data_IF_784116148385
#
_entry.id   IF_784116148385
#
_cell.length_a   1.000
_cell.length_b   1.000
_cell.length_c   1.000
_cell.angle_alpha   90.00
_cell.angle_beta   90.00
_cell.angle_gamma   90.00
#
_symmetry.space_group_name_H-M   'P 1'
#
loop_
_entity.id
_entity.type
_entity.pdbx_description
1 polymer ?
#
# COMPACT_ATOMS: atom_id res chain seq x y z
N UNK A 1 6.74 3.94 -9.90
CA UNK A 1 5.85 3.88 -8.28
C UNK A 1 5.66 2.88 -8.34
N UNK A 2 5.20 1.50 -8.52
CA UNK A 2 5.07 0.48 -8.45
C UNK A 2 6.59 -0.56 -7.51
N UNK A 3 7.67 -0.17 -8.57
CA UNK A 3 9.12 -0.46 -7.91
C UNK A 3 9.09 0.02 -6.91
N UNK A 4 8.69 1.56 -6.29
CA UNK A 4 9.38 2.34 -5.04
C UNK A 4 8.10 1.65 -4.01
N UNK A 5 7.30 1.01 -4.27
CA UNK A 5 6.38 0.58 -3.06
C UNK A 5 6.36 -0.93 -2.97
N UNK A 6 6.73 -1.82 -3.68
CA UNK A 6 7.48 -3.34 -3.91
C UNK A 6 9.05 -2.95 -2.88
N UNK A 7 9.66 -1.87 -3.18
CA UNK A 7 10.94 -1.27 -2.50
C UNK A 7 10.56 -1.11 -0.72
N UNK A 8 9.58 -0.58 -0.68
CA UNK A 8 9.24 0.10 0.85
C UNK A 8 8.75 -1.07 1.61
N UNK A 9 8.06 -2.35 1.16
CA UNK A 9 7.15 -3.21 1.63
C UNK A 9 8.26 -4.33 1.78
N UNK A 10 9.36 -4.47 1.02
CA UNK A 10 10.83 -5.61 1.58
C UNK A 10 11.55 -5.01 2.57
N UNK A 11 11.86 -3.69 2.20
CA UNK A 11 12.23 -2.72 3.01
C UNK A 11 12.22 -2.56 4.71
N UNK A 12 10.72 -2.93 4.99
CA UNK A 12 10.07 -2.98 5.82
C UNK A 12 9.94 -4.20 6.00
N UNK A 13 9.90 -5.09 6.06
CA UNK A 13 9.58 -6.87 6.04
C UNK A 13 11.21 -7.03 6.15
N UNK A 14 12.69 -7.16 5.75
CA UNK A 14 13.66 -6.68 5.97
C UNK A 14 14.35 -6.42 7.34
N UNK A 15 13.37 -5.23 7.81
CA UNK A 15 13.65 -4.83 9.15
C UNK A 15 13.02 -5.03 10.40
N UNK A 16 11.49 -5.46 10.12
CA UNK A 16 10.93 -5.89 11.45
C UNK A 16 10.60 -7.33 11.58
N UNK A 17 10.87 -8.05 10.55
CA UNK A 17 10.12 -9.48 10.16
C UNK A 17 8.97 -9.65 9.84
N UNK A 18 8.21 -8.85 9.64
CA UNK A 18 6.77 -9.11 9.55
C UNK A 18 6.22 -8.09 8.67
N UNK A 19 5.78 -8.79 7.41
CA UNK A 19 5.02 -7.48 5.98
C UNK A 19 4.23 -6.66 6.71
N UNK A 20 4.42 -5.43 5.99
CA UNK A 20 3.81 -4.30 6.50
C UNK A 20 2.18 -4.29 5.88
N UNK A 21 0.95 -3.67 6.10
CA UNK A 21 -0.27 -4.56 5.74
C UNK A 21 -0.91 -3.07 5.21
N UNK A 22 -0.65 -1.86 5.50
CA UNK A 22 -1.41 -0.63 4.68
C UNK A 22 0.40 0.08 4.05
N UNK A 23 -0.19 0.91 3.16
CA UNK A 23 0.70 2.08 2.75
C UNK A 23 -0.15 3.36 2.77
N UNK A 24 0.24 4.37 3.04
CA UNK A 24 0.01 5.68 2.75
C UNK A 24 0.55 6.63 1.83
N UNK A 25 -0.64 7.10 1.19
CA UNK A 25 0.27 8.02 0.26
C UNK A 25 -1.10 8.87 -0.11
N UNK A 26 -0.86 9.82 -1.00
CA UNK A 26 -1.96 11.20 -1.37
C UNK A 26 -2.06 10.75 -2.82
N UNK A 27 -3.27 11.32 -3.26
CA UNK A 27 -4.25 11.19 -4.39
C UNK A 27 -3.06 10.55 -5.67
N UNK A 28 -2.39 12.20 -5.77
CA UNK A 28 -1.03 12.03 -6.75
C UNK A 28 -0.40 10.85 -7.02
N UNK A 29 0.29 10.48 -5.71
CA UNK A 29 1.35 9.30 -5.66
C UNK A 29 0.51 8.20 -6.10
N UNK A 30 -0.82 7.86 -5.94
CA UNK A 30 -1.72 6.97 -6.40
C UNK A 30 -2.44 6.49 -7.98
N UNK A 31 -2.48 8.13 -8.40
CA UNK A 31 -2.47 7.98 -9.81
C UNK A 31 -1.42 7.13 -10.66
N UNK A 32 0.05 7.57 -9.75
CA UNK A 32 1.02 7.26 -11.01
C UNK A 32 0.92 5.57 -10.51
N UNK A 33 0.58 5.09 -9.47
CA UNK A 33 0.66 3.87 -9.29
C UNK A 33 -0.16 2.65 -10.04
N UNK A 34 -1.49 3.30 -10.34
CA UNK A 34 -2.55 2.93 -11.20
C UNK A 34 -1.91 3.20 -12.70
N UNK A 35 -1.31 3.81 -13.42
CA UNK A 35 -0.95 3.88 -14.32
C UNK A 35 0.09 3.15 -14.59
N UNK A 36 0.97 2.75 -13.63
CA UNK A 36 1.84 1.42 -13.99
C UNK A 36 1.25 0.24 -14.07
N UNK A 37 -0.17 -0.17 -13.35
CA UNK A 37 -0.76 -1.15 -13.00
C UNK A 37 -1.18 -1.82 -14.23
N UNK A 38 -1.06 -2.59 -15.01
CA UNK A 38 -2.70 -2.53 -16.35
C UNK A 38 -3.49 -3.56 -15.74
N UNK A 39 -4.68 -3.28 -16.22
CA UNK A 39 -6.11 -4.13 -16.33
C UNK A 39 -6.90 -3.59 -15.40
N UNK A 40 -6.30 -3.28 -14.42
CA UNK A 40 -6.79 -2.27 -12.97
C UNK A 40 -7.68 -1.64 -13.19
N UNK A 41 -8.87 -2.00 -12.54
CA UNK A 41 -10.15 -1.06 -13.25
C UNK A 41 -10.70 -0.30 -12.04
N UNK A 42 -10.55 -0.54 -10.23
CA UNK A 42 -10.82 0.27 -9.63
C UNK A 42 -10.04 0.19 -8.09
N UNK A 43 -9.83 0.60 -6.22
CA UNK A 43 -9.09 0.30 -6.00
C UNK A 43 -9.05 -1.11 -5.37
N UNK A 44 -9.75 -1.90 -5.33
CA UNK A 44 -9.64 -3.11 -4.79
C UNK A 44 -8.56 -3.62 -5.66
N UNK A 45 -8.45 -3.98 -6.94
CA UNK A 45 -8.09 -4.32 -8.04
C UNK A 45 -6.42 -3.93 -7.41
N UNK A 46 -6.08 -2.83 -7.23
CA UNK A 46 -4.97 -2.70 -6.73
C UNK A 46 -4.32 -2.72 -5.56
N UNK A 47 -5.05 -3.07 -4.44
CA UNK A 47 -5.18 -3.53 -3.32
C UNK A 47 -4.63 -5.13 -2.75
N UNK A 48 -5.16 -5.92 -4.20
CA UNK A 48 -5.01 -7.29 -4.49
C UNK A 48 -4.02 -7.71 -4.93
N UNK A 49 -3.49 -6.50 -6.21
CA UNK A 49 -1.87 -6.90 -6.81
C UNK A 49 -1.03 -6.40 -6.01
N UNK A 50 -1.30 -5.78 -4.77
CA UNK A 50 -0.13 -5.50 -3.84
C UNK A 50 -0.03 -6.23 -2.85
N UNK A 51 -1.64 -7.19 -2.62
CA UNK A 51 -1.31 -7.48 -1.28
C UNK A 51 -1.25 -6.39 -0.03
N UNK A 52 -1.53 -5.31 0.27
CA UNK A 52 -1.84 -4.33 0.92
C UNK A 52 -2.56 -3.47 0.66
N UNK A 53 -3.08 -2.90 1.97
CA UNK A 53 -3.69 -1.92 1.49
C UNK A 53 -3.53 -0.95 1.17
N UNK A 54 -4.38 0.31 0.60
CA UNK A 54 -4.10 1.58 0.57
C UNK A 54 -4.66 2.76 1.86
N UNK A 55 -4.10 3.89 2.07
CA UNK A 55 -4.84 4.68 2.85
C UNK A 55 -4.66 6.06 2.32
N UNK A 56 -5.54 6.53 1.72
CA UNK A 56 -5.08 7.90 0.50
C UNK A 56 -5.48 9.27 1.99
N UNK A 57 -4.57 10.05 2.12
CA UNK A 57 -3.94 11.49 2.44
C UNK A 57 -3.11 12.07 2.33
N UNK A 58 -3.87 13.50 2.67
CA UNK A 58 -2.73 14.40 1.47
C UNK A 58 -2.22 15.13 2.75
N UNK A 59 -1.64 14.29 3.92
CA UNK A 59 -0.63 14.23 4.76
C UNK A 59 0.67 13.83 4.69
N UNK A 60 0.57 12.16 3.77
CA UNK A 60 0.99 11.72 3.33
C UNK A 60 1.83 12.22 2.17
N UNK A 61 2.85 13.25 2.36
CA UNK A 61 3.66 14.16 0.86
C UNK A 61 4.70 12.81 0.43
N UNK A 62 5.24 11.96 1.34
CA UNK A 62 5.75 10.58 0.54
C UNK A 62 5.12 9.11 1.11
N UNK A 63 5.31 8.46 0.16
CA UNK A 63 4.07 7.16 0.38
C UNK A 63 5.31 6.65 1.77
N UNK A 64 4.22 6.19 2.36
CA UNK A 64 5.24 4.98 3.36
C UNK A 64 4.57 3.83 3.98
N UNK A 65 4.95 2.76 4.49
CA UNK A 65 4.60 1.36 5.19
C UNK A 65 4.22 1.77 6.53
N UNK A 66 2.84 0.99 6.85
CA UNK A 66 2.83 0.72 8.44
C UNK A 66 2.21 -0.86 8.21
N UNK A 67 2.20 -1.03 9.79
CA UNK A 67 1.70 -2.19 9.86
C UNK A 67 0.20 -2.01 10.54
N UNK A 68 -0.98 -2.00 10.74
CA UNK A 68 -1.95 -1.36 11.34
C UNK A 68 -2.83 -2.74 11.56
N UNK A 69 -3.28 -2.34 13.26
CA UNK A 69 -4.34 -3.35 13.58
C UNK A 69 -5.75 -2.68 13.47
N UNK A 70 -6.92 -3.46 12.85
CA UNK A 70 -8.22 -3.10 13.13
C UNK A 70 -8.59 -4.01 14.29
N UNK A 71 -8.60 -3.31 15.90
CA UNK A 71 -9.22 -4.67 16.64
C UNK A 71 -8.10 -5.55 16.94
N UNK A 72 -8.52 -6.60 17.21
CA UNK A 72 -7.13 -7.48 16.95
C UNK A 72 -7.37 -8.51 15.77
N UNK A 73 -8.00 -8.29 14.46
CA UNK A 73 -7.52 -8.99 13.23
C UNK A 73 -6.90 -7.45 12.53
N UNK A 74 -5.86 -8.23 11.49
CA UNK A 74 -5.37 -7.54 10.46
C UNK A 74 -6.57 -7.32 9.47
N UNK A 75 -5.69 -6.24 8.99
CA UNK A 75 -6.96 -5.60 7.78
C UNK A 75 -7.00 -6.33 6.69
N UNK A 76 -8.11 -7.79 6.60
CA UNK A 76 -8.55 -7.72 5.12
C UNK A 76 -9.67 -8.77 5.84
N UNK A 77 -10.66 -7.42 5.27
CA UNK A 77 -11.92 -8.12 5.15
C UNK A 77 -12.74 -6.84 3.92
N UNK A 78 -13.40 -7.13 2.92
CA UNK A 78 -13.53 -8.16 2.37
C UNK A 78 -13.93 -8.26 0.66
#
# INVERSE_FOLDING_TARGET
MLSFIVSLVSTYENHHGERPNLVYMNEMHYGYLREELPGVRDHDDVTAILGVDIALSDEALHPHVARVKFGENYVLSS
#
